data_IF_643841474830
#
_entry.id   IF_643841474830
#
_cell.length_a   1.000
_cell.length_b   1.000
_cell.length_c   1.000
_cell.angle_alpha   90.00
_cell.angle_beta   90.00
_cell.angle_gamma   90.00
#
_symmetry.space_group_name_H-M   'P 1'
#
loop_
_entity.id
_entity.type
_entity.pdbx_description
1 polymer ?
#
# COMPACT_ATOMS: atom_id res chain seq x y z
N UNK A 1 14.61 -12.75 15.42
CA UNK A 1 15.32 -12.66 14.44
C UNK A 1 16.34 -13.08 13.99
N UNK A 2 16.74 -13.70 12.74
CA UNK A 2 18.10 -13.93 12.71
C UNK A 2 18.30 -13.27 11.66
N UNK A 3 20.12 -12.63 11.55
CA UNK A 3 20.51 -11.64 11.28
C UNK A 3 20.23 -11.29 9.51
N UNK A 4 19.66 -12.49 9.18
CA UNK A 4 19.55 -12.38 7.47
C UNK A 4 18.19 -11.69 7.34
N UNK A 5 16.59 -11.82 8.45
CA UNK A 5 16.00 -11.35 8.61
C UNK A 5 15.96 -9.84 8.34
N UNK A 6 16.89 -9.39 9.37
CA UNK A 6 17.36 -7.96 9.05
C UNK A 6 17.95 -7.65 8.08
N UNK A 7 18.38 -8.01 7.61
CA UNK A 7 19.37 -7.62 6.49
C UNK A 7 18.15 -7.14 5.29
N UNK A 8 17.52 -8.41 5.17
CA UNK A 8 16.04 -8.63 3.82
C UNK A 8 15.46 -7.33 4.18
N UNK A 9 14.94 -7.25 5.36
CA UNK A 9 13.87 -5.61 5.69
C UNK A 9 14.63 -4.58 5.40
N UNK A 10 15.84 -4.83 5.66
CA UNK A 10 17.04 -3.02 5.66
C UNK A 10 17.07 -2.89 4.22
N UNK A 11 17.11 -4.06 3.22
CA UNK A 11 17.38 -4.02 1.63
C UNK A 11 15.99 -3.87 1.23
N UNK A 12 15.20 -4.40 1.47
CA UNK A 12 13.67 -4.34 0.73
C UNK A 12 13.08 -2.97 1.20
N UNK A 13 13.26 -2.11 2.95
CA UNK A 13 12.85 -0.50 2.65
C UNK A 13 13.58 0.41 2.44
N UNK A 14 14.93 -0.04 1.96
CA UNK A 14 15.82 0.78 1.46
C UNK A 14 15.20 0.55 -0.16
N UNK A 15 15.17 -0.45 -0.78
CA UNK A 15 14.65 -0.26 -2.33
C UNK A 15 13.19 0.27 -2.33
N UNK A 16 12.41 0.53 -1.57
CA UNK A 16 11.32 0.76 -1.49
C UNK A 16 10.98 2.53 -1.72
N UNK A 17 12.20 3.41 -0.74
CA UNK A 17 12.86 4.58 -0.21
C UNK A 17 12.95 4.75 -1.73
N UNK A 18 14.18 4.19 -2.11
CA UNK A 18 14.39 4.83 -3.59
C UNK A 18 13.69 4.51 -4.70
N UNK A 19 12.72 3.67 -5.00
CA UNK A 19 11.74 3.97 -5.92
C UNK A 19 10.88 4.36 -5.81
N UNK A 20 10.20 4.86 -4.50
CA UNK A 20 9.56 6.01 -4.08
C UNK A 20 9.88 7.22 -4.32
N UNK A 21 11.54 7.60 -4.17
CA UNK A 21 12.04 8.70 -4.00
C UNK A 21 12.52 9.23 -5.41
N UNK A 22 13.18 8.36 -6.36
CA UNK A 22 13.58 8.36 -7.68
C UNK A 22 12.42 9.49 -8.36
N UNK A 23 10.82 8.88 -8.75
CA UNK A 23 9.99 9.82 -9.66
C UNK A 23 10.36 11.17 -8.74
N UNK A 24 10.29 11.36 -7.91
CA UNK A 24 10.15 12.54 -7.02
C UNK A 24 11.31 13.29 -7.40
N UNK A 25 12.55 12.67 -7.59
CA UNK A 25 14.12 13.63 -7.18
C UNK A 25 14.16 13.78 -9.04
N UNK A 26 13.77 12.94 -10.02
CA UNK A 26 13.65 12.92 -11.31
C UNK A 26 12.42 14.72 -11.83
N UNK A 27 11.43 14.40 -11.11
CA UNK A 27 10.57 15.48 -11.64
C UNK A 27 10.94 17.24 -11.06
N UNK A 28 12.00 16.81 -9.80
CA UNK A 28 12.41 18.18 -9.42
C UNK A 28 13.60 18.54 -10.17
N UNK A 29 14.57 17.26 -10.54
CA UNK A 29 16.03 18.11 -11.86
C UNK A 29 14.90 18.45 -12.40
N UNK A 30 14.26 18.24 -13.39
CA UNK A 30 13.46 18.06 -14.44
C UNK A 30 12.73 19.81 -14.71
N UNK A 31 12.74 20.29 -13.41
CA UNK A 31 11.68 21.36 -13.04
C UNK A 31 10.22 20.98 -13.96
N UNK A 32 9.95 20.05 -13.72
CA UNK A 32 8.24 19.32 -14.02
C UNK A 32 7.22 20.65 -13.65
N UNK A 33 6.49 20.97 -14.52
CA UNK A 33 5.55 21.54 -14.09
C UNK A 33 4.37 20.97 -13.02
N UNK A 34 4.03 19.39 -12.95
CA UNK A 34 3.32 18.91 -12.03
C UNK A 34 4.31 18.05 -10.86
N UNK A 35 5.26 19.04 -10.83
CA UNK A 35 6.44 18.67 -9.23
C UNK A 35 5.66 18.57 -8.39
N UNK A 36 4.42 19.45 -7.87
CA UNK A 36 3.56 19.29 -6.52
C UNK A 36 2.31 18.44 -6.95
N UNK A 37 2.38 17.93 -7.76
CA UNK A 37 1.66 16.61 -7.77
C UNK A 37 2.38 15.24 -7.29
N UNK A 38 3.58 14.73 -8.20
CA UNK A 38 3.98 14.22 -7.85
C UNK A 38 4.43 14.32 -6.80
N UNK A 39 5.12 15.08 -6.06
CA UNK A 39 5.66 15.50 -4.41
C UNK A 39 3.99 14.78 -3.51
N UNK A 40 3.22 14.88 -4.02
CA UNK A 40 1.96 14.72 -2.87
C UNK A 40 1.84 12.98 -3.08
N UNK A 41 2.08 12.33 -4.29
CA UNK A 41 2.28 10.82 -5.21
C UNK A 41 2.81 10.06 -4.14
N UNK A 42 3.89 10.54 -3.81
CA UNK A 42 5.01 9.89 -2.87
C UNK A 42 4.63 9.73 -1.72
N UNK A 43 3.94 10.19 -0.51
CA UNK A 43 3.75 9.88 0.82
C UNK A 43 2.75 8.90 0.18
N UNK A 44 1.58 8.82 -0.49
CA UNK A 44 0.65 7.99 -0.91
C UNK A 44 0.74 6.79 -0.83
N UNK A 45 1.85 6.58 -1.96
CA UNK A 45 2.87 5.20 -2.49
C UNK A 45 3.51 4.37 -1.40
N UNK A 46 4.80 5.65 -0.05
CA UNK A 46 4.97 5.41 1.02
C UNK A 46 4.09 4.49 1.93
N UNK A 47 2.80 5.34 1.97
CA UNK A 47 2.03 4.98 3.16
C UNK A 47 1.09 3.00 2.17
N UNK A 48 0.91 3.68 0.86
CA UNK A 48 0.94 1.65 -0.19
C UNK A 48 1.52 0.57 0.84
N UNK A 49 2.90 0.89 0.30
CA UNK A 49 3.76 -0.05 0.68
C UNK A 49 4.21 -0.48 1.55
N UNK A 50 3.84 0.75 2.68
CA UNK A 50 3.91 0.09 4.25
C UNK A 50 2.79 -0.59 4.47
N UNK A 51 1.25 -0.61 4.32
CA UNK A 51 0.46 -1.39 4.07
C UNK A 51 0.76 -2.56 3.64
N UNK A 52 1.20 -2.63 2.43
CA UNK A 52 1.83 -3.88 1.76
C UNK A 52 2.76 -4.38 2.75
N UNK A 53 3.55 -4.21 3.48
CA UNK A 53 4.54 -4.58 4.17
C UNK A 53 4.12 -5.35 5.73
N UNK A 54 2.69 -4.44 5.66
CA UNK A 54 2.16 -5.25 7.08
C UNK A 54 1.14 -6.29 6.42
N UNK A 55 1.02 -6.17 5.40
CA UNK A 55 -0.14 -7.41 4.83
C UNK A 55 0.55 -8.86 4.78
N UNK A 56 2.48 -8.30 4.75
CA UNK A 56 2.71 -9.76 3.80
C UNK A 56 3.54 -10.13 5.54
N UNK A 57 4.03 -9.00 6.69
CA UNK A 57 4.37 -9.50 8.01
C UNK A 57 3.07 -10.37 8.66
N UNK A 58 1.76 -10.08 8.40
CA UNK A 58 0.64 -10.49 9.08
C UNK A 58 0.64 -11.76 8.17
N UNK A 59 0.41 -12.06 7.27
CA UNK A 59 0.63 -13.07 6.62
C UNK A 59 1.98 -14.44 6.58
N UNK A 60 3.22 -13.64 7.24
CA UNK A 60 4.34 -14.43 7.65
C UNK A 60 4.37 -14.97 9.21
N UNK A 61 3.23 -14.16 9.63
CA UNK A 61 2.92 -14.49 11.45
C UNK A 61 1.74 -15.13 11.32
N UNK A 62 2.59 -16.28 11.44
CA UNK A 62 1.32 -17.70 11.39
C UNK A 62 0.46 -17.64 12.46
N UNK A 63 0.20 -16.61 13.12
CA UNK A 63 -0.82 -16.41 14.44
C UNK A 63 -1.90 -16.33 14.15
N UNK A 64 -2.78 -17.20 13.49
CA UNK A 64 -4.04 -17.18 13.14
C UNK A 64 -4.94 -16.35 14.56
N UNK A 65 -4.67 -16.80 15.78
CA UNK A 65 -5.42 -16.48 16.81
C UNK A 65 -5.82 -15.43 17.45
N UNK A 66 -4.73 -14.48 17.58
CA UNK A 66 -4.60 -13.32 18.52
C UNK A 66 -4.52 -11.90 17.93
N UNK A 67 -4.61 -11.73 16.47
CA UNK A 67 -4.95 -10.31 16.09
C UNK A 67 -6.44 -9.71 16.01
N UNK A 68 -6.44 -8.64 16.33
CA UNK A 68 -8.37 -8.13 16.26
C UNK A 68 -8.23 -8.38 14.53
N UNK A 69 -7.00 -8.25 13.57
CA UNK A 69 -7.23 -8.37 12.18
C UNK A 69 -7.88 -9.95 11.72
N UNK A 70 -7.22 -10.94 11.98
CA UNK A 70 -8.21 -11.93 11.99
C UNK A 70 -9.08 -12.39 12.84
N UNK A 71 -9.71 -11.60 13.35
CA UNK A 71 -11.13 -11.60 14.05
C UNK A 71 -11.95 -10.89 13.03
N UNK A 72 -11.56 -9.94 12.08
CA UNK A 72 -12.60 -9.39 11.28
C UNK A 72 -12.29 -9.79 10.31
N UNK A 73 -11.26 -10.71 10.03
CA UNK A 73 -11.16 -11.47 8.45
C UNK A 73 -11.99 -12.60 8.79
N UNK A 74 -11.96 -13.30 9.66
CA UNK A 74 -12.97 -14.73 9.98
C UNK A 74 -14.25 -14.69 9.98
N UNK A 75 -14.82 -12.88 10.47
CA UNK A 75 -16.25 -12.31 10.48
C UNK A 75 -16.68 -12.26 8.81
N UNK A 76 -15.18 -11.54 8.06
CA UNK A 76 -15.86 -10.90 6.81
C UNK A 76 -15.45 -12.28 5.71
N UNK A 77 -14.88 -13.78 6.10
CA UNK A 77 -14.98 -14.82 5.34
C UNK A 77 -16.73 -16.11 5.78
N UNK A 78 -16.27 -15.55 7.25
CA UNK A 78 -17.95 -16.66 7.80
C UNK A 78 -18.91 -15.67 7.15
N UNK A 79 -19.34 -15.11 7.23
CA UNK A 79 -20.26 -13.75 5.88
C UNK A 79 -20.14 -13.53 4.60
N UNK A 80 -19.24 -14.84 3.64
CA UNK A 80 -18.77 -14.31 2.82
C UNK A 80 -18.94 -12.94 1.91
N UNK A 81 -18.64 -11.86 2.85
CA UNK A 81 -18.39 -10.50 2.55
C UNK A 81 -17.12 -10.08 1.72
N UNK A 82 -16.41 -11.14 1.52
CA UNK A 82 -15.29 -10.61 1.01
C UNK A 82 -15.00 -9.98 -1.10
N UNK A 83 -16.35 -10.48 -1.20
CA UNK A 83 -16.61 -9.69 -3.08
C UNK A 83 -17.60 -9.00 -2.89
N UNK A 84 -18.30 -8.25 -1.86
CA UNK A 84 -19.02 -7.40 -1.64
C UNK A 84 -17.94 -6.28 -1.19
N UNK A 85 -16.81 -6.27 -0.45
CA UNK A 85 -15.68 -5.33 -0.29
C UNK A 85 -15.05 -4.87 -1.07
N UNK A 86 -14.74 -5.84 -2.23
CA UNK A 86 -13.70 -5.80 -3.43
C UNK A 86 -14.76 -4.97 -4.18
N UNK A 87 -15.90 -5.50 -4.51
CA UNK A 87 -16.89 -4.89 -5.32
C UNK A 87 -17.12 -3.34 -4.99
N UNK A 88 -17.44 -3.06 -3.89
CA UNK A 88 -17.26 -2.04 -3.41
C UNK A 88 -16.31 -1.00 -3.64
N UNK A 89 -14.84 -1.18 -3.38
CA UNK A 89 -13.96 -0.47 -3.61
C UNK A 89 -13.52 -0.47 -5.11
N UNK A 90 -13.57 -1.12 -5.84
CA UNK A 90 -14.27 -1.36 -7.54
C UNK A 90 -14.91 -0.16 -8.26
N UNK A 91 -15.82 -0.21 -7.12
CA UNK A 91 -16.73 0.24 -7.99
C UNK A 91 -16.45 2.39 -7.18
N UNK A 92 -16.07 2.41 -6.09
CA UNK A 92 -15.71 3.56 -5.52
C UNK A 92 -14.20 4.09 -6.36
N UNK A 93 -13.53 3.00 -7.01
CA UNK A 93 -12.30 3.62 -7.68
C UNK A 93 -12.77 4.06 -8.77
N UNK A 94 -13.89 3.46 -9.83
CA UNK A 94 -14.10 3.58 -11.46
C UNK A 94 -15.29 4.83 -10.69
N UNK A 95 -16.05 5.11 -9.67
CA UNK A 95 -16.53 6.43 -9.66
C UNK A 95 -15.91 7.41 -9.31
N UNK A 96 -14.97 7.34 -8.79
CA UNK A 96 -13.55 8.49 -8.85
C UNK A 96 -12.63 8.78 -9.58
N UNK A 97 -12.41 7.55 -10.64
CA UNK A 97 -11.63 7.83 -11.93
C UNK A 97 -12.91 8.81 -12.56
N UNK A 98 -13.88 8.10 -12.87
CA UNK A 98 -15.08 8.74 -13.62
C UNK A 98 -15.34 10.48 -13.26
N UNK A 99 -15.53 10.67 -11.92
CA UNK A 99 -15.19 12.36 -11.40
C UNK A 99 -14.41 13.13 -11.50
N UNK A 100 -13.04 12.62 -11.46
CA UNK A 100 -11.99 12.96 -11.90
C UNK A 100 -11.80 14.00 -13.02
N UNK A 101 -12.68 13.16 -14.59
CA UNK A 101 -12.34 12.80 -15.36
C UNK A 101 -13.95 14.00 -15.97
N UNK A 102 -14.42 14.52 -15.72
CA UNK A 102 -15.51 15.55 -15.34
C UNK A 102 -15.29 16.50 -14.77
N UNK A 103 -14.22 16.81 -13.99
CA UNK A 103 -13.80 17.54 -13.30
C UNK A 103 -12.23 18.57 -13.72
#
# INVERSE_FOLDING_TARGET
MTTYQLVAIAVAVGVTLLFCGLPVMIAFGRRHPDRRTIAKLSPLALLSFALWFALILWAATDRKDDSIVARYIDRIQKRNLGPWIVGGLVFIGLAGTAASLYL
#
